data_IF_275956776982
#
_entry.id   IF_275956776982
#
_cell.length_a   1.000
_cell.length_b   1.000
_cell.length_c   1.000
_cell.angle_alpha   90.00
_cell.angle_beta   90.00
_cell.angle_gamma   90.00
#
_symmetry.space_group_name_H-M   'P 1'
#
loop_
_entity.id
_entity.type
_entity.pdbx_description
1 polymer ?
#
# COMPACT_ATOMS: atom_id res chain seq x y z
N UNK A 1 8.85 -28.81 22.89
CA UNK A 1 8.20 -27.88 21.70
C UNK A 1 6.92 -28.69 21.13
N UNK A 2 5.87 -28.57 21.82
CA UNK A 2 4.38 -28.82 21.29
C UNK A 2 4.07 -27.87 20.32
N UNK A 3 4.51 -27.70 19.00
CA UNK A 3 3.95 -26.59 18.22
C UNK A 3 2.15 -26.73 17.73
N UNK A 4 1.72 -27.88 18.28
CA UNK A 4 0.81 -28.12 17.68
C UNK A 4 0.17 -27.73 19.25
N UNK A 5 -0.07 -27.60 20.29
CA UNK A 5 -0.75 -27.48 21.72
C UNK A 5 -0.47 -25.64 21.34
N UNK A 6 0.41 -25.22 20.60
CA UNK A 6 0.66 -23.27 20.71
C UNK A 6 -0.20 -23.45 19.39
N UNK A 7 -0.24 -23.78 18.54
CA UNK A 7 -1.20 -23.54 17.03
C UNK A 7 -3.04 -23.16 17.46
N UNK A 8 -3.13 -24.54 18.78
CA UNK A 8 -4.37 -24.45 19.12
C UNK A 8 -5.29 -23.33 20.30
N UNK A 9 -3.85 -22.89 21.01
CA UNK A 9 -4.23 -21.73 21.91
C UNK A 9 -3.94 -20.79 20.74
N UNK A 10 -3.05 -20.44 20.36
CA UNK A 10 -3.67 -19.40 19.11
C UNK A 10 -4.71 -19.35 18.35
N UNK A 11 -5.39 -20.24 18.38
CA UNK A 11 -6.51 -20.48 17.48
C UNK A 11 -6.44 -19.42 16.39
N UNK A 12 -7.56 -18.87 15.71
CA UNK A 12 -7.41 -17.79 14.55
C UNK A 12 -6.12 -17.17 14.10
N UNK A 13 -5.07 -16.56 15.46
CA UNK A 13 -3.91 -15.84 15.35
C UNK A 13 -3.19 -16.89 14.58
N UNK A 14 -3.09 -18.32 14.48
CA UNK A 14 -2.37 -19.04 14.03
C UNK A 14 -2.26 -19.44 12.04
N UNK A 15 -3.30 -18.99 11.82
CA UNK A 15 -3.69 -19.21 10.46
C UNK A 15 -2.56 -18.71 9.65
N UNK A 16 -1.98 -19.71 8.60
CA UNK A 16 -0.76 -19.45 7.82
C UNK A 16 -2.07 -18.71 6.65
N UNK A 17 -1.71 -17.50 6.74
CA UNK A 17 -2.11 -16.60 5.47
C UNK A 17 -1.37 -17.15 4.03
N UNK A 18 -1.67 -17.19 2.64
CA UNK A 18 -1.24 -17.45 1.82
C UNK A 18 0.25 -17.07 1.07
N UNK A 19 1.02 -17.47 0.85
CA UNK A 19 2.72 -16.36 0.59
C UNK A 19 2.34 -15.55 -0.01
N UNK A 20 1.68 -15.26 -1.10
CA UNK A 20 1.40 -14.30 -2.02
C UNK A 20 0.15 -13.66 -1.79
N UNK A 21 -0.13 -13.30 -0.31
CA UNK A 21 -1.28 -12.49 -0.13
C UNK A 21 -0.86 -11.37 0.42
N UNK A 22 -1.73 -10.15 0.86
CA UNK A 22 -1.50 -9.41 1.46
C UNK A 22 -1.41 -9.17 2.87
N UNK A 23 0.31 -9.10 3.35
CA UNK A 23 0.86 -9.78 4.78
C UNK A 23 -0.11 -9.12 6.18
N UNK A 24 -0.33 -7.83 5.95
CA UNK A 24 -0.75 -6.80 6.30
C UNK A 24 -0.63 -5.27 5.90
N UNK A 25 -1.42 -4.64 6.53
CA UNK A 25 -1.56 -3.16 6.52
C UNK A 25 -0.98 -2.86 8.11
N UNK A 26 0.02 -1.64 7.67
CA UNK A 26 0.84 -1.14 8.79
C UNK A 26 0.10 -0.10 8.77
N UNK A 27 -0.83 0.96 9.97
CA UNK A 27 -0.78 2.39 9.82
C UNK A 27 -0.30 2.34 11.09
N UNK A 28 0.15 4.04 11.09
CA UNK A 28 0.70 4.90 12.58
C UNK A 28 -0.98 5.30 13.07
N UNK A 29 -0.51 6.01 14.39
CA UNK A 29 -1.75 6.47 15.19
C UNK A 29 -2.62 7.59 14.85
N UNK A 30 -2.23 8.13 13.51
CA UNK A 30 -2.76 9.12 12.90
C UNK A 30 -3.45 10.53 13.85
N UNK A 31 -4.65 10.78 13.60
CA UNK A 31 -5.40 11.93 14.26
C UNK A 31 -5.86 11.65 15.39
N UNK A 32 -5.78 10.42 15.55
CA UNK A 32 -6.77 9.62 16.70
C UNK A 32 -5.81 9.97 18.02
N UNK A 33 -4.30 9.93 18.05
CA UNK A 33 -3.88 10.36 19.03
C UNK A 33 -2.73 10.86 18.92
N UNK A 34 -2.04 11.05 17.52
CA UNK A 34 -0.87 11.43 17.38
C UNK A 34 -0.94 13.14 17.59
N UNK A 35 -0.16 14.07 17.79
CA UNK A 35 -0.41 15.64 17.25
C UNK A 35 0.26 16.12 16.48
N UNK A 36 0.68 15.42 15.78
CA UNK A 36 1.29 15.60 14.29
C UNK A 36 0.38 15.12 12.96
N UNK A 37 -0.63 14.27 13.42
CA UNK A 37 -1.76 13.37 12.69
C UNK A 37 -2.67 14.36 11.74
N UNK A 38 -2.47 14.36 10.51
CA UNK A 38 -2.76 15.32 9.66
C UNK A 38 -4.32 15.11 8.76
N UNK A 39 -4.44 13.74 9.07
CA UNK A 39 -5.35 12.76 8.31
C UNK A 39 -4.98 11.16 9.04
N UNK A 40 -6.65 10.72 9.20
CA UNK A 40 -6.89 9.63 9.98
C UNK A 40 -6.55 8.20 9.72
N UNK A 41 -5.44 7.89 9.75
CA UNK A 41 -4.43 6.87 9.57
C UNK A 41 -5.09 5.34 9.92
N UNK A 42 -5.47 5.49 11.00
CA UNK A 42 -6.21 4.20 11.76
C UNK A 42 -7.17 3.65 11.21
N UNK A 43 -7.89 4.60 10.75
CA UNK A 43 -9.60 4.53 9.94
C UNK A 43 -9.27 3.72 8.61
N UNK A 44 -8.49 4.64 7.52
CA UNK A 44 -7.56 4.17 6.53
C UNK A 44 -7.17 2.93 6.30
N UNK A 45 -6.39 2.65 7.54
CA UNK A 45 -5.82 1.25 7.75
C UNK A 45 -6.68 -0.13 7.60
N UNK A 46 -7.46 0.17 8.91
CA UNK A 46 -8.62 -0.54 8.91
C UNK A 46 -9.20 -1.11 8.07
N UNK A 47 -9.66 0.04 7.07
CA UNK A 47 -10.93 -0.12 5.60
C UNK A 47 -9.83 -1.07 4.36
N UNK A 48 -8.62 -0.52 4.45
CA UNK A 48 -7.66 -1.71 3.70
C UNK A 48 -7.80 -2.93 4.13
N UNK A 49 -7.22 -3.04 5.21
CA UNK A 49 -7.06 -4.62 6.21
C UNK A 49 -8.65 -5.24 5.70
N UNK A 50 -9.24 -4.42 6.15
CA UNK A 50 -10.61 -5.66 5.64
C UNK A 50 -11.02 -5.89 4.25
N UNK A 51 -10.40 -5.02 3.32
CA UNK A 51 -10.69 -5.25 1.97
C UNK A 51 -9.88 -5.78 1.39
N UNK A 52 -8.22 -6.23 1.72
CA UNK A 52 -7.52 -6.65 1.04
C UNK A 52 -6.80 -7.65 1.71
N UNK A 53 -6.77 -7.91 2.98
CA UNK A 53 -6.42 -8.57 3.96
C UNK A 53 -6.77 -9.70 3.68
N UNK A 54 -5.28 -10.91 3.33
CA UNK A 54 -5.55 -12.75 2.53
C UNK A 54 -5.61 -12.49 1.12
N UNK A 55 -6.09 -11.59 0.32
CA UNK A 55 -6.99 -11.03 -0.99
C UNK A 55 -4.84 -11.52 -1.85
N UNK A 56 -5.30 -12.10 -2.89
CA UNK A 56 -3.79 -13.32 -3.50
C UNK A 56 -3.53 -12.19 -4.69
N UNK A 57 -2.03 -12.05 -4.57
CA UNK A 57 -1.62 -11.51 -5.79
C UNK A 57 -0.29 -12.10 -5.96
N UNK A 58 0.22 -11.65 -7.36
CA UNK A 58 1.52 -12.58 -7.87
C UNK A 58 2.51 -12.40 -6.76
N UNK A 59 2.41 -11.61 -5.98
CA UNK A 59 3.80 -11.55 -4.89
C UNK A 59 3.16 -11.56 -3.58
N UNK A 60 3.61 -11.37 -2.21
CA UNK A 60 3.21 -11.08 -1.39
C UNK A 60 3.49 -9.39 -1.08
N UNK A 61 1.91 -8.77 -0.62
CA UNK A 61 2.17 -7.41 -0.42
C UNK A 61 2.65 -6.61 0.65
N UNK A 62 3.13 -5.12 1.17
CA UNK A 62 2.65 -4.41 2.25
C UNK A 62 2.43 -3.98 2.05
N UNK A 63 0.98 -3.04 2.82
CA UNK A 63 0.46 -1.56 3.24
C UNK A 63 0.77 -0.86 4.29
N UNK A 64 1.50 0.43 4.03
CA UNK A 64 1.84 1.52 4.76
C UNK A 64 0.98 2.38 4.78
N UNK A 65 0.04 2.71 5.85
CA UNK A 65 -0.34 4.19 5.99
C UNK A 65 0.17 4.97 7.20
N UNK A 66 0.06 6.37 7.07
CA UNK A 66 0.62 7.52 7.76
C UNK A 66 -0.05 8.73 7.43
N UNK A 67 -0.25 9.11 8.97
CA UNK A 67 -1.16 10.13 8.99
C UNK A 67 -0.02 11.74 8.69
N UNK A 68 0.58 11.61 8.75
CA UNK A 68 1.35 12.76 8.51
C UNK A 68 2.60 12.72 7.39
N UNK A 69 3.18 13.45 7.04
CA UNK A 69 4.75 13.62 6.28
C UNK A 69 6.20 12.89 7.24
N UNK A 70 5.86 12.14 8.56
CA UNK A 70 6.71 11.85 9.47
C UNK A 70 7.17 10.51 9.06
N UNK A 71 6.08 9.94 8.19
CA UNK A 71 5.95 8.61 7.52
C UNK A 71 6.12 7.21 8.62
N UNK A 72 5.88 7.95 9.72
CA UNK A 72 5.86 6.30 10.57
C UNK A 72 5.04 5.01 10.34
N UNK A 73 4.27 5.15 9.33
CA UNK A 73 3.98 3.19 8.74
C UNK A 73 5.04 3.26 7.48
N UNK A 74 6.18 4.03 8.09
CA UNK A 74 7.37 3.54 6.29
C UNK A 74 6.25 3.52 4.91
N UNK A 75 5.54 4.36 4.44
CA UNK A 75 4.92 4.24 3.86
C UNK A 75 5.18 4.05 2.16
N UNK A 76 6.59 4.85 2.27
CA UNK A 76 7.91 5.05 1.19
C UNK A 76 8.23 3.67 0.68
N UNK A 77 8.38 3.19 1.86
CA UNK A 77 9.38 1.54 1.72
C UNK A 77 8.19 0.30 1.81
N UNK A 78 6.86 0.82 1.71
CA UNK A 78 5.50 -0.21 1.31
C UNK A 78 5.55 -0.38 -0.21
N UNK A 79 5.12 -1.94 -0.23
CA UNK A 79 4.33 -1.88 -2.22
C UNK A 79 3.74 -0.94 -2.49
N UNK A 80 2.40 -0.78 -0.85
CA UNK A 80 1.29 0.31 -1.33
C UNK A 80 1.67 1.01 0.00
N UNK A 81 1.74 2.28 -0.40
CA UNK A 81 2.18 3.68 0.26
C UNK A 81 1.21 4.59 0.52
N UNK A 82 0.93 5.46 1.82
CA UNK A 82 -0.49 6.48 2.06
C UNK A 82 0.19 7.33 3.01
N UNK A 83 0.28 8.53 2.77
CA UNK A 83 0.74 9.73 3.32
C UNK A 83 -0.15 10.38 3.44
N UNK A 84 -0.96 11.15 4.81
CA UNK A 84 -1.44 12.56 4.80
C UNK A 84 -0.61 13.56 4.98
N UNK A 85 -1.37 14.40 4.14
CA UNK A 85 -1.00 15.71 4.36
C UNK A 85 -2.20 16.76 4.62
N UNK A 86 -2.09 17.61 4.93
CA UNK A 86 -3.09 18.89 4.99
C UNK A 86 -4.42 19.20 4.14
N UNK A 87 -3.70 19.01 3.32
CA UNK A 87 -4.61 18.87 1.36
C UNK A 87 -5.12 17.38 1.10
N UNK A 88 -5.01 16.36 1.86
CA UNK A 88 -5.50 14.92 1.21
C UNK A 88 -4.55 14.00 1.69
N UNK A 89 -4.40 13.03 0.69
CA UNK A 89 -3.74 11.60 0.53
C UNK A 89 -2.79 11.91 -0.44
N UNK A 90 -1.98 11.47 -0.03
CA UNK A 90 -0.34 11.10 -1.56
C UNK A 90 -0.65 9.21 -1.24
N UNK A 91 -0.82 9.14 -2.53
CA UNK A 91 -0.44 7.65 -2.87
C UNK A 91 0.69 7.21 -3.28
N UNK A 92 1.65 6.12 -3.01
CA UNK A 92 2.69 5.68 -3.10
C UNK A 92 2.75 4.24 -4.23
N UNK A 93 3.49 4.26 -4.68
CA UNK A 93 3.40 2.74 -5.18
C UNK A 93 4.99 2.09 -5.60
N UNK A 94 5.05 0.82 -5.19
CA UNK A 94 6.57 -0.04 -5.76
C UNK A 94 7.87 0.50 -4.57
N UNK A 95 7.12 0.76 -3.24
CA UNK A 95 8.20 0.42 -1.84
C UNK A 95 8.66 -0.85 -2.08
N UNK A 96 10.17 -0.69 -1.23
CA UNK A 96 10.50 -1.85 -0.62
C UNK A 96 11.60 -1.52 0.01
N UNK A 97 11.33 -2.50 1.61
CA UNK A 97 12.38 -2.57 2.46
C UNK A 97 13.13 -3.39 2.82
N UNK A 98 13.31 -4.36 1.52
CA UNK A 98 13.68 -6.13 1.64
C UNK A 98 15.54 -5.72 1.44
N UNK A 99 15.71 -6.75 0.53
CA UNK A 99 16.84 -7.05 0.56
C UNK A 99 17.85 -5.54 -0.55
N UNK A 100 17.36 -5.37 -1.24
CA UNK A 100 17.79 -3.86 -1.91
C UNK A 100 16.34 -2.86 -1.60
N UNK A 101 16.57 -1.97 -0.57
CA UNK A 101 15.53 -1.20 -0.29
C UNK A 101 15.69 -0.13 -1.50
N UNK A 102 14.31 0.19 -1.47
CA UNK A 102 14.06 1.30 -2.36
C UNK A 102 12.73 2.36 -1.83
N UNK A 103 12.71 3.45 -2.17
CA UNK A 103 11.62 4.39 -2.40
C UNK A 103 10.75 4.36 -3.40
N UNK A 104 9.30 3.91 -3.34
CA UNK A 104 8.30 3.73 -4.20
C UNK A 104 8.05 5.17 -4.79
N UNK A 105 7.02 5.31 -6.01
CA UNK A 105 7.01 6.22 -6.71
C UNK A 105 5.68 6.87 -6.04
N UNK A 106 5.69 8.22 -6.12
CA UNK A 106 4.42 9.13 -5.48
C UNK A 106 3.57 8.64 -7.10
N UNK A 107 2.11 8.36 -6.67
CA UNK A 107 1.52 8.58 -8.17
C UNK A 107 0.39 9.28 -8.10
N UNK A 108 0.10 9.80 -6.90
CA UNK A 108 -0.71 10.95 -6.79
C UNK A 108 -0.77 11.89 -5.38
N UNK A 109 -0.74 12.97 -5.60
CA UNK A 109 -1.10 13.89 -4.40
C UNK A 109 -2.14 14.19 -3.73
N UNK A 110 -2.90 15.35 -2.59
CA UNK A 110 -4.04 15.81 -2.22
C UNK A 110 -5.16 15.00 -2.74
N UNK A 111 -5.27 13.23 -2.82
CA UNK A 111 -6.46 12.83 -2.94
C UNK A 111 -7.16 12.86 -1.75
N UNK A 112 -8.76 12.74 -2.09
CA UNK A 112 -9.48 12.72 -0.94
C UNK A 112 -9.65 11.67 -0.77
N UNK A 113 -9.91 10.73 0.36
CA UNK A 113 -10.01 9.24 1.12
C UNK A 113 -10.70 8.49 -0.28
N UNK A 114 -11.44 8.55 -0.42
CA UNK A 114 -12.48 8.42 -1.94
C UNK A 114 -11.25 8.15 -2.57
N UNK A 115 -10.89 8.92 -3.27
CA UNK A 115 -9.72 8.64 -4.60
C UNK A 115 -8.85 7.86 -4.51
N UNK A 116 -7.98 8.03 -2.84
CA UNK A 116 -7.17 7.63 -2.37
C UNK A 116 -7.48 5.99 -2.82
N UNK A 117 -8.64 5.06 -1.73
CA UNK A 117 -9.18 4.00 -1.84
C UNK A 117 -9.24 3.53 -3.18
N UNK A 118 -9.91 3.96 -4.44
CA UNK A 118 -9.90 3.73 -5.32
C UNK A 118 -9.14 3.64 -6.77
N UNK A 119 -7.94 4.76 -6.02
CA UNK A 119 -6.43 4.40 -6.90
C UNK A 119 -5.84 3.63 -6.44
N UNK A 120 -5.75 2.88 -5.06
CA UNK A 120 -5.04 1.75 -4.78
C UNK A 120 -5.78 0.49 -4.68
N UNK A 121 -6.73 0.39 -5.58
CA UNK A 121 -7.39 -0.56 -5.75
C UNK A 121 -7.36 -0.99 -7.53
N UNK A 122 -6.96 -0.04 -8.31
CA UNK A 122 -7.01 0.24 -9.50
C UNK A 122 -5.56 -0.05 -9.82
N UNK A 123 -4.68 0.22 -8.82
CA UNK A 123 -3.62 -0.04 -8.78
C UNK A 123 -2.78 -1.48 -8.51
N UNK A 124 -3.64 -2.13 -7.62
CA UNK A 124 -3.56 -3.42 -7.26
C UNK A 124 -4.10 -4.40 -8.13
N UNK A 125 -5.07 -4.23 -8.68
CA UNK A 125 -5.68 -4.26 -9.91
C UNK A 125 -4.87 -4.90 -11.26
N UNK A 126 -4.29 -3.45 -11.79
CA UNK A 126 -3.20 -3.23 -12.46
C UNK A 126 -1.96 -4.13 -12.36
N UNK A 127 -1.50 -4.01 -11.47
CA UNK A 127 -0.40 -5.00 -10.76
C UNK A 127 -0.66 -6.55 -10.96
N UNK A 128 -2.32 -6.95 -10.49
CA UNK A 128 -2.21 -8.36 -10.19
C UNK A 128 -2.46 -8.70 -11.96
N UNK A 129 -2.88 -8.21 -13.02
CA UNK A 129 -3.03 -8.29 -14.37
C UNK A 129 -1.56 -8.37 -14.86
N UNK A 130 -0.93 -7.72 -14.26
CA UNK A 130 0.65 -7.43 -15.24
C UNK A 130 1.51 -7.82 -14.79
N UNK A 131 1.85 -8.30 -13.68
CA UNK A 131 2.88 -8.63 -12.50
C UNK A 131 3.59 -10.30 -13.24
N UNK A 132 4.19 -10.67 -13.74
CA UNK A 132 5.05 -11.62 -13.45
C UNK A 132 4.67 -12.93 -11.93
N UNK A 133 4.32 -14.05 -11.53
CA UNK A 133 4.32 -15.01 -10.67
C UNK A 133 5.57 -14.70 -10.05
N UNK A 134 5.36 -14.99 -8.29
CA UNK A 134 6.72 -14.05 -7.60
C UNK A 134 7.34 -12.59 -7.82
N UNK A 135 6.92 -11.78 -8.71
CA UNK A 135 7.20 -10.29 -9.21
C UNK A 135 6.93 -9.50 -7.93
N UNK A 136 7.67 -9.33 -7.07
CA UNK A 136 7.12 -7.76 -6.49
C UNK A 136 7.10 -6.35 -6.85
N UNK A 137 6.16 -5.46 -6.14
CA UNK A 137 5.94 -4.45 -6.94
C UNK A 137 6.86 -3.43 -7.47
N UNK A 138 7.92 -3.45 -6.53
CA UNK A 138 8.88 -2.88 -6.70
C UNK A 138 10.00 -3.32 -7.90
N UNK A 139 9.81 -4.70 -8.16
CA UNK A 139 10.60 -4.84 -9.54
C UNK A 139 9.48 -5.12 -10.46
N UNK A 140 8.25 -4.89 -10.72
CA UNK A 140 7.11 -4.98 -11.55
C UNK A 140 7.31 -3.26 -12.36
N UNK A 141 7.61 -2.30 -11.24
CA UNK A 141 7.95 -0.90 -11.71
C UNK A 141 9.29 -0.64 -12.26
N UNK A 142 10.31 -1.48 -12.03
CA UNK A 142 11.53 -1.63 -12.24
C UNK A 142 11.21 -1.71 -13.92
N UNK A 143 10.31 -2.89 -14.20
CA UNK A 143 10.60 -3.91 -15.24
C UNK A 143 9.54 -3.01 -16.55
N UNK A 144 8.67 -2.57 -15.88
CA UNK A 144 7.42 -1.79 -17.06
C UNK A 144 7.75 -0.11 -17.32
N UNK A 145 8.53 0.16 -16.22
CA UNK A 145 8.30 2.19 -16.03
C UNK A 145 7.28 2.43 -15.60
N UNK A 146 7.35 3.40 -14.44
CA UNK A 146 6.22 4.54 -14.23
C UNK A 146 5.56 5.65 -15.44
N UNK A 147 6.07 5.42 -16.24
CA UNK A 147 5.21 6.53 -17.59
C UNK A 147 4.53 5.02 -17.91
N UNK A 148 4.19 3.89 -18.49
CA UNK A 148 3.49 3.09 -18.82
C UNK A 148 2.22 2.89 -17.74
N UNK A 149 2.55 2.90 -15.99
CA UNK A 149 1.47 2.55 -15.26
C UNK A 149 0.40 4.15 -15.90
N UNK A 150 1.30 5.23 -15.76
CA UNK A 150 0.68 6.54 -15.91
C UNK A 150 0.05 6.47 -17.16
N UNK A 151 0.67 6.11 -18.55
CA UNK A 151 -0.42 6.20 -19.48
C UNK A 151 -1.78 5.03 -19.66
N UNK A 152 -1.52 4.08 -18.91
CA UNK A 152 -2.49 2.80 -19.34
C UNK A 152 -3.52 2.76 -17.82
N UNK A 153 -3.26 3.94 -17.10
CA UNK A 153 -4.13 3.75 -16.03
C UNK A 153 -4.77 5.34 -15.66
N UNK A 154 -3.69 5.79 -15.05
CA UNK A 154 -3.78 7.09 -14.53
C UNK A 154 -4.30 8.19 -15.36
N UNK A 155 -3.92 8.15 -16.67
CA UNK A 155 -4.57 8.98 -17.94
C UNK A 155 -6.28 9.18 -17.74
N UNK A 156 -6.34 8.08 -17.44
CA UNK A 156 -7.68 7.57 -17.31
C UNK A 156 -8.88 7.78 -16.33
N UNK A 157 -8.00 8.20 -15.23
CA UNK A 157 -8.79 9.12 -13.71
C UNK A 157 -9.28 10.52 -13.73
N UNK A 158 -9.98 10.60 -13.72
CA UNK A 158 -10.52 12.19 -13.59
C UNK A 158 -10.14 13.05 -12.38
N UNK A 159 -9.82 12.31 -11.19
CA UNK A 159 -9.05 13.13 -10.28
C UNK A 159 -7.82 12.68 -10.23
N UNK A 160 -6.71 12.40 -10.82
CA UNK A 160 -5.46 12.76 -11.06
C UNK A 160 -5.06 13.84 -11.72
N UNK A 161 -4.66 14.47 -10.85
CA UNK A 161 -4.20 15.43 -11.61
C UNK A 161 -2.18 15.58 -11.91
N UNK A 162 -2.12 15.40 -13.42
CA UNK A 162 -0.81 14.76 -13.40
C UNK A 162 0.25 16.05 -13.56
N UNK A 163 1.23 15.86 -12.54
CA UNK A 163 2.05 17.02 -12.32
C UNK A 163 2.85 17.34 -13.85
N UNK A 164 3.04 18.41 -14.21
CA UNK A 164 3.94 18.66 -15.15
C UNK A 164 5.30 18.21 -15.15
N UNK A 165 5.81 17.04 -15.83
CA UNK A 165 7.38 16.57 -15.03
C UNK A 165 8.00 17.39 -15.42
N UNK A 166 8.46 18.31 -14.10
CA UNK A 166 9.61 18.54 -14.13
C UNK A 166 11.15 18.03 -13.20
#
# INVERSE_FOLDING_TARGET
>A
NDLAAIRRDLGPLAEEQPPSSVRYVQACLGTDVCRYGTQDSTGLGRELEKKYQGAVYPAKLKIGVSGCLRCCGESYLRDIGLVGTTKGWTVIFGGNSGRRPSPGVVVAQELSLADALDLVHRLLEYYKSNAKPKERTARFLERIGFAQIESDLLTLLPYIRLKDAR
#
